data_IF_729230491335
#
_entry.id   IF_729230491335
#
_cell.length_a   1.000
_cell.length_b   1.000
_cell.length_c   1.000
_cell.angle_alpha   90.00
_cell.angle_beta   90.00
_cell.angle_gamma   90.00
#
_symmetry.space_group_name_H-M   'P 1'
#
loop_
_entity.id
_entity.type
_entity.pdbx_description
1 polymer ?
#
# COMPACT_ATOMS: atom_id res chain seq x y z
N UNK A 1 -1.55 23.05 -16.03
CA UNK A 1 -0.96 21.25 -15.99
C UNK A 1 0.71 21.14 -15.99
N UNK A 2 1.04 21.68 -17.01
CA UNK A 2 2.09 21.80 -17.15
C UNK A 2 3.35 22.19 -16.39
N UNK A 3 3.03 23.51 -15.72
CA UNK A 3 4.14 24.33 -14.80
C UNK A 3 4.40 23.57 -13.33
N UNK A 4 3.28 22.56 -12.76
CA UNK A 4 3.08 22.15 -11.71
C UNK A 4 4.03 20.77 -11.76
N UNK A 5 3.77 19.89 -13.32
CA UNK A 5 4.79 18.86 -13.15
C UNK A 5 6.57 18.99 -13.67
N UNK A 6 6.65 20.22 -14.21
CA UNK A 6 7.90 21.08 -14.60
C UNK A 6 8.20 20.78 -13.01
N UNK A 7 7.69 22.21 -12.38
CA UNK A 7 7.94 21.75 -11.21
C UNK A 7 8.62 20.63 -10.18
N UNK A 8 7.54 20.09 -9.70
CA UNK A 8 7.87 19.06 -9.73
C UNK A 8 8.61 18.05 -9.94
N UNK A 9 9.23 18.11 -11.24
CA UNK A 9 10.57 17.20 -12.24
C UNK A 9 11.88 18.15 -12.01
N UNK A 10 11.45 19.32 -11.57
CA UNK A 10 13.04 19.79 -10.94
C UNK A 10 13.22 19.49 -9.53
N UNK A 11 11.81 19.41 -9.26
CA UNK A 11 12.51 18.83 -7.36
C UNK A 11 13.10 17.96 -7.37
N UNK A 12 12.30 16.94 -7.85
CA UNK A 12 12.81 15.50 -7.96
C UNK A 12 14.43 15.45 -8.68
N UNK A 13 14.45 16.30 -9.36
CA UNK A 13 15.76 16.22 -10.20
C UNK A 13 17.23 16.81 -8.60
N UNK A 14 16.71 17.78 -8.23
CA UNK A 14 17.62 18.21 -7.17
C UNK A 14 17.64 17.60 -6.36
N UNK A 15 16.24 17.03 -5.71
CA UNK A 15 15.96 16.64 -4.56
C UNK A 15 15.06 14.99 -4.28
N UNK A 16 15.72 14.55 -4.95
CA UNK A 16 15.04 13.20 -4.78
C UNK A 16 14.57 12.75 -4.13
N UNK A 17 14.82 12.34 -3.12
CA UNK A 17 14.16 11.55 -1.68
C UNK A 17 13.36 12.71 -1.08
N UNK A 18 14.02 13.78 -0.56
CA UNK A 18 12.53 15.02 -0.08
C UNK A 18 12.01 14.53 -0.38
N UNK A 19 11.53 14.92 -2.23
CA UNK A 19 10.16 15.53 -3.01
C UNK A 19 10.04 13.85 -2.61
N UNK A 20 10.01 13.34 -3.27
CA UNK A 20 9.05 11.69 -2.99
C UNK A 20 8.44 11.18 -1.01
N UNK A 21 9.45 11.90 -0.76
CA UNK A 21 8.88 11.45 0.87
C UNK A 21 7.93 12.32 1.29
N UNK A 22 8.02 14.21 0.96
CA UNK A 22 6.76 14.40 1.12
C UNK A 22 5.78 14.25 0.26
N UNK A 23 5.97 13.59 -1.25
CA UNK A 23 5.08 13.61 -2.27
C UNK A 23 4.07 12.00 -1.75
N UNK A 24 4.63 11.37 -1.04
CA UNK A 24 4.07 10.05 -0.09
C UNK A 24 3.10 10.33 0.79
N UNK A 25 3.85 10.91 2.00
CA UNK A 25 2.90 11.48 2.92
C UNK A 25 1.82 11.92 2.46
N UNK A 26 1.88 13.38 1.59
CA UNK A 26 0.69 13.89 1.10
C UNK A 26 -0.40 12.90 0.68
N UNK A 27 0.17 11.89 -0.41
CA UNK A 27 -0.51 10.87 -1.73
C UNK A 27 -1.25 10.14 -0.55
N UNK A 28 -0.53 9.57 0.91
CA UNK A 28 -1.21 8.43 1.93
C UNK A 28 -2.62 9.51 2.45
N UNK A 29 -2.14 10.49 2.86
CA UNK A 29 -3.05 11.19 3.60
C UNK A 29 -4.20 11.74 3.18
N UNK A 30 -4.24 11.92 1.63
CA UNK A 30 -5.50 12.01 0.56
C UNK A 30 -5.55 10.69 0.19
N UNK A 31 -5.08 9.72 0.36
CA UNK A 31 -5.39 8.29 0.20
C UNK A 31 -6.51 7.83 1.15
N UNK A 32 -6.01 7.87 2.24
CA UNK A 32 -6.47 7.63 3.42
C UNK A 32 -8.33 8.50 3.57
N UNK A 33 -8.47 9.28 3.59
CA UNK A 33 -9.32 10.46 3.17
C UNK A 33 -10.25 10.00 2.37
N UNK A 34 -10.27 9.84 1.02
CA UNK A 34 -10.92 9.11 -0.07
C UNK A 34 -11.36 7.20 0.20
N UNK A 35 -10.00 6.80 1.05
CA UNK A 35 -10.74 5.26 1.56
C UNK A 35 -11.77 5.24 2.29
N UNK A 36 -11.66 6.41 3.27
CA UNK A 36 -12.85 6.44 4.69
C UNK A 36 -14.25 6.84 3.60
N UNK A 37 -14.15 7.89 2.84
CA UNK A 37 -15.18 8.56 1.61
C UNK A 37 -16.07 7.04 0.97
N UNK A 38 -15.18 5.94 0.30
CA UNK A 38 -15.69 5.52 -0.44
C UNK A 38 -15.97 3.97 0.30
N UNK A 39 -15.62 4.15 1.67
CA UNK A 39 -15.48 3.07 2.62
C UNK A 39 -17.29 3.65 3.43
N UNK A 40 -17.28 4.84 3.88
CA UNK A 40 -19.17 4.89 3.97
C UNK A 40 -20.02 4.95 3.17
N UNK A 41 -19.86 5.24 1.72
CA UNK A 41 -20.52 5.18 0.51
C UNK A 41 -20.64 3.54 0.30
N UNK A 42 -20.34 3.04 0.78
CA UNK A 42 -20.46 1.30 -0.01
C UNK A 42 -21.00 0.88 1.39
N UNK A 43 -21.05 1.06 2.47
CA UNK A 43 -21.57 0.72 3.54
C UNK A 43 -23.31 1.25 3.42
N UNK A 44 -23.20 2.55 3.29
CA UNK A 44 -25.04 3.02 2.95
C UNK A 44 -25.85 2.56 1.85
N UNK A 45 -25.32 1.95 0.76
CA UNK A 45 -25.62 1.15 -0.01
C UNK A 45 -26.19 -0.55 0.11
N UNK A 46 -25.36 -1.27 1.08
CA UNK A 46 -26.11 -2.08 1.91
C UNK A 46 -26.64 -2.28 2.61
N UNK A 47 -26.87 -1.83 3.51
CA UNK A 47 -27.94 -1.79 4.65
C UNK A 47 -29.23 -0.08 4.36
N UNK A 48 -30.06 -0.70 3.32
CA UNK A 48 -31.32 -0.05 2.79
C UNK A 48 -32.07 -0.39 4.26
N UNK A 49 -32.02 0.00 5.33
CA UNK A 49 -33.19 -0.80 6.07
C UNK A 49 -33.07 0.55 7.89
N UNK A 50 -34.07 1.33 8.24
CA UNK A 50 -34.91 1.64 9.24
C UNK A 50 -34.07 2.86 10.19
N UNK A 51 -34.81 4.08 10.28
CA UNK A 51 -34.53 4.83 10.98
C UNK A 51 -33.45 5.84 11.09
N UNK A 52 -33.97 6.98 10.24
CA UNK A 52 -33.11 8.76 10.30
C UNK A 52 -32.26 9.14 11.20
N UNK A 53 -30.93 8.38 10.83
CA UNK A 53 -30.12 9.48 11.17
C UNK A 53 -28.94 8.92 9.92
N UNK A 54 -29.20 10.15 9.22
CA UNK A 54 -28.21 10.76 8.17
C UNK A 54 -26.80 10.78 8.89
N UNK A 55 -26.20 9.52 9.11
CA UNK A 55 -24.81 9.55 9.49
C UNK A 55 -23.94 10.61 8.61
N UNK A 56 -23.85 11.36 9.04
CA UNK A 56 -22.69 12.39 8.36
C UNK A 56 -21.57 11.83 8.15
N UNK A 57 -20.82 11.94 7.01
CA UNK A 57 -19.57 11.44 6.66
C UNK A 57 -18.56 11.91 7.74
N UNK A 58 -18.01 11.74 8.69
CA UNK A 58 -16.99 12.58 9.39
C UNK A 58 -15.58 11.55 9.73
N UNK A 59 -14.59 12.94 8.68
CA UNK A 59 -13.36 12.07 8.26
C UNK A 59 -12.37 11.70 9.96
N UNK A 60 -12.24 10.59 10.13
CA UNK A 60 -10.96 10.54 11.13
C UNK A 60 -9.85 10.74 10.95
N UNK A 61 -9.47 12.11 11.09
CA UNK A 61 -8.60 13.10 10.92
C UNK A 61 -7.35 12.11 11.69
N UNK A 62 -7.23 11.50 12.83
CA UNK A 62 -6.40 10.62 13.77
C UNK A 62 -5.89 9.72 12.62
N UNK A 63 -6.61 9.10 11.61
CA UNK A 63 -6.12 8.10 10.96
C UNK A 63 -5.46 8.28 9.81
N UNK A 64 -6.09 9.64 9.24
CA UNK A 64 -5.08 10.11 8.51
C UNK A 64 -3.32 10.73 8.46
N UNK A 65 -3.73 11.05 9.71
CA UNK A 65 -2.52 11.53 10.24
C UNK A 65 -1.21 10.44 10.08
N UNK A 66 -2.11 9.12 11.15
CA UNK A 66 -1.27 8.31 10.96
C UNK A 66 -0.18 7.57 9.61
N UNK A 67 -1.65 7.45 8.30
CA UNK A 67 -1.59 6.73 7.17
C UNK A 67 -0.01 7.84 6.81
N UNK A 68 -0.82 9.25 6.19
CA UNK A 68 0.53 10.45 6.28
C UNK A 68 1.95 10.27 6.76
N UNK A 69 1.65 9.80 8.03
CA UNK A 69 3.10 9.58 8.44
C UNK A 69 3.81 8.14 8.44
N UNK A 70 3.06 7.37 7.63
CA UNK A 70 3.45 6.09 7.13
C UNK A 70 4.47 6.35 6.21
N UNK A 71 3.08 7.06 5.07
CA UNK A 71 3.86 7.45 4.07
C UNK A 71 4.70 8.42 3.57
N UNK A 72 5.42 9.27 4.71
CA UNK A 72 6.30 10.03 5.00
C UNK A 72 7.60 9.91 5.63
N UNK A 73 7.74 8.51 6.62
CA UNK A 73 8.25 8.06 7.18
C UNK A 73 9.07 6.61 6.98
N UNK A 74 8.61 5.95 6.43
CA UNK A 74 8.35 4.65 6.01
C UNK A 74 8.65 4.94 4.16
N UNK A 75 7.00 4.47 3.74
CA UNK A 75 6.83 4.44 2.06
C UNK A 75 7.68 5.24 1.20
N UNK A 76 7.83 6.52 1.19
CA UNK A 76 8.86 7.71 1.28
C UNK A 76 10.39 7.25 0.37
N UNK A 77 10.63 7.18 1.89
CA UNK A 77 11.97 6.71 1.97
C UNK A 77 12.57 5.23 1.62
N UNK A 78 12.05 4.22 2.29
CA UNK A 78 12.27 3.12 1.69
C UNK A 78 12.16 2.60 0.74
N UNK A 79 10.56 3.05 -0.03
CA UNK A 79 10.30 2.60 -1.14
C UNK A 79 11.10 3.14 -2.11
N UNK A 80 11.53 4.72 -2.05
CA UNK A 80 12.79 4.95 -3.09
C UNK A 80 13.96 4.50 -3.00
N UNK A 81 14.33 4.20 -1.85
CA UNK A 81 15.61 3.17 -2.24
C UNK A 81 15.70 1.67 -2.39
N UNK A 82 14.85 1.47 -2.30
CA UNK A 82 13.75 -0.54 -3.00
C UNK A 82 13.63 -0.28 -4.67
N UNK A 83 13.04 0.84 -4.92
CA UNK A 83 12.95 0.77 -6.62
C UNK A 83 14.73 1.78 -7.30
N UNK A 84 15.19 2.11 -6.98
CA UNK A 84 16.61 2.62 -7.26
C UNK A 84 17.50 1.36 -7.13
N UNK A 85 17.32 0.52 -5.73
CA UNK A 85 18.00 -0.78 -5.45
C UNK A 85 18.11 -1.83 -6.26
N UNK A 86 16.23 -1.89 -6.78
CA UNK A 86 16.42 -2.82 -7.39
C UNK A 86 16.83 -2.90 -8.91
N UNK A 87 16.62 -1.37 -9.16
CA UNK A 87 17.17 -1.29 -10.86
C UNK A 87 18.64 -1.62 -10.72
N UNK A 88 19.03 -0.89 -9.90
CA UNK A 88 20.79 -0.99 -9.84
C UNK A 88 20.89 -2.64 -9.61
N UNK A 89 20.27 -3.37 -8.73
CA UNK A 89 20.42 -4.88 -8.45
C UNK A 89 20.40 -5.49 -10.01
N UNK A 90 19.43 -5.59 -10.73
CA UNK A 90 18.79 -6.21 -12.00
C UNK A 90 19.57 -5.79 -13.54
N UNK A 91 19.99 -4.57 -13.08
CA UNK A 91 20.80 -4.22 -14.02
C UNK A 91 22.44 -4.53 -14.00
N UNK A 92 23.18 -4.36 -12.59
CA UNK A 92 24.83 -4.26 -12.62
C UNK A 92 24.70 -6.08 -12.47
N UNK A 93 24.00 -6.59 -11.53
CA UNK A 93 24.11 -7.95 -11.29
C UNK A 93 23.20 -9.08 -11.83
N UNK A 94 22.14 -8.86 -12.35
CA UNK A 94 21.50 -9.80 -13.67
C UNK A 94 21.70 -9.75 -14.83
N UNK A 95 22.24 -8.30 -15.33
CA UNK A 95 22.52 -7.99 -16.80
C UNK A 95 21.22 -8.43 -17.68
N UNK A 96 20.08 -8.05 -17.19
CA UNK A 96 18.65 -8.03 -17.73
C UNK A 96 18.61 -6.31 -18.23
N UNK A 97 18.25 -6.47 -19.53
CA UNK A 97 18.24 -5.57 -20.60
C UNK A 97 16.81 -4.79 -20.00
N UNK A 98 16.69 -3.29 -19.48
CA UNK A 98 15.84 -2.54 -18.85
C UNK A 98 14.90 -2.64 -20.14
N UNK A 99 13.25 -3.06 -19.43
CA UNK A 99 12.33 -3.20 -20.47
C UNK A 99 11.59 -4.35 -21.16
N UNK A 100 12.86 -5.10 -20.90
CA UNK A 100 12.81 -6.73 -21.38
C UNK A 100 11.63 -7.58 -20.47
N UNK A 101 11.27 -8.30 -20.95
CA UNK A 101 10.48 -9.44 -19.99
C UNK A 101 10.68 -10.26 -19.28
N UNK A 102 11.78 -10.52 -18.82
CA UNK A 102 13.17 -10.81 -18.17
C UNK A 102 13.15 -9.94 -17.14
N UNK A 103 13.96 -8.69 -17.28
CA UNK A 103 13.91 -7.52 -16.58
C UNK A 103 12.70 -7.53 -15.68
N UNK A 104 11.54 -6.85 -16.17
CA UNK A 104 9.82 -6.82 -15.68
C UNK A 104 9.56 -7.63 -14.44
N UNK A 105 9.71 -8.70 -15.41
CA UNK A 105 9.41 -10.57 -14.34
C UNK A 105 10.26 -10.30 -13.13
N UNK A 106 11.54 -10.28 -13.22
CA UNK A 106 12.61 -10.31 -12.09
C UNK A 106 11.96 -8.96 -10.97
N UNK A 107 12.11 -8.07 -11.47
CA UNK A 107 11.45 -6.63 -10.51
C UNK A 107 10.22 -7.69 -9.74
N UNK A 108 8.84 -7.81 -10.73
CA UNK A 108 7.95 -7.96 -10.06
C UNK A 108 7.97 -9.08 -9.54
N UNK A 109 8.60 -9.99 -9.12
CA UNK A 109 9.12 -11.33 -8.11
C UNK A 109 9.84 -10.71 -7.28
N UNK A 110 10.68 -10.07 -7.26
CA UNK A 110 11.65 -9.56 -5.74
C UNK A 110 10.44 -7.93 -4.93
N UNK A 111 9.68 -7.28 -5.59
CA UNK A 111 8.73 -6.41 -5.26
C UNK A 111 7.53 -7.28 -4.65
N UNK A 112 6.68 -8.30 -5.43
CA UNK A 112 5.87 -9.11 -4.35
C UNK A 112 6.31 -10.12 -3.85
N UNK A 113 7.49 -10.74 -3.63
CA UNK A 113 7.76 -11.92 -3.13
C UNK A 113 8.88 -11.10 -1.32
N UNK A 114 9.44 -10.64 -1.99
CA UNK A 114 10.39 -9.48 -0.78
C UNK A 114 9.38 -8.59 -0.15
N UNK A 115 9.07 -7.37 -0.80
CA UNK A 115 9.09 -6.10 -0.23
C UNK A 115 7.02 -6.15 -0.04
N UNK A 116 6.72 -6.84 -0.67
CA UNK A 116 5.07 -7.32 -0.45
C UNK A 116 5.11 -7.41 0.81
N UNK A 117 5.59 -8.89 1.58
CA UNK A 117 4.98 -8.90 3.14
C UNK A 117 5.73 -8.31 3.92
N UNK A 118 6.99 -7.64 3.51
CA UNK A 118 7.72 -6.65 4.72
C UNK A 118 6.84 -5.41 4.14
N UNK A 119 6.17 -5.11 3.55
CA UNK A 119 5.49 -3.87 3.77
C UNK A 119 4.22 -4.12 4.28
N UNK A 120 3.44 -4.92 4.07
CA UNK A 120 1.70 -5.60 4.92
C UNK A 120 2.51 -5.80 6.42
N UNK A 121 3.36 -6.01 6.81
CA UNK A 121 3.86 -6.67 8.16
C UNK A 121 4.43 -5.36 9.05
N UNK A 122 4.99 -4.24 8.19
CA UNK A 122 4.71 -3.19 8.41
C UNK A 122 3.56 -2.43 8.90
N UNK A 123 2.71 -2.09 7.33
CA UNK A 123 2.08 -1.53 7.72
C UNK A 123 0.52 -1.78 8.82
N UNK A 124 0.13 -3.64 9.06
CA UNK A 124 -0.49 -3.84 10.31
C UNK A 124 0.41 -3.56 11.35
N UNK A 125 1.35 -3.45 11.78
CA UNK A 125 2.23 -3.46 13.17
C UNK A 125 1.92 -2.02 13.03
N UNK A 126 2.26 -1.20 12.48
CA UNK A 126 2.22 0.32 12.65
C UNK A 126 0.99 0.73 12.73
N UNK A 127 -0.33 0.11 11.93
CA UNK A 127 -1.38 0.50 12.24
C UNK A 127 -2.04 0.38 13.67
N UNK A 128 -1.95 -0.57 14.15
CA UNK A 128 -2.16 -1.39 14.94
C UNK A 128 -1.39 -1.09 16.57
N UNK A 129 -0.15 -0.45 15.79
CA UNK A 129 0.62 0.11 17.34
C UNK A 129 0.18 1.55 17.66
N UNK A 130 -0.43 2.35 16.43
CA UNK A 130 -1.19 3.83 16.26
C UNK A 130 -2.36 3.83 17.04
N UNK A 131 -2.99 2.81 16.94
CA UNK A 131 -4.41 3.10 17.54
C UNK A 131 -4.45 2.18 18.77
N UNK A 132 -3.50 2.15 19.54
CA UNK A 132 -2.95 1.66 20.78
C UNK A 132 -3.18 0.40 21.13
N UNK A 133 -3.06 -0.47 19.93
CA UNK A 133 -3.08 -1.98 20.61
C UNK A 133 -2.07 -2.27 21.44
N UNK A 134 -1.63 -3.71 22.11
CA UNK A 134 -0.91 -3.89 22.79
C UNK A 134 0.34 -5.04 21.67
N UNK A 135 1.03 -5.58 22.04
CA UNK A 135 1.87 -6.52 21.18
C UNK A 135 1.41 -8.24 20.74
N UNK A 136 0.81 -8.47 22.38
CA UNK A 136 -0.07 -9.79 21.43
C UNK A 136 -1.05 -9.39 20.69
N UNK A 137 -1.82 -8.57 20.57
CA UNK A 137 -2.96 -7.76 19.92
C UNK A 137 -2.42 -7.97 18.56
N UNK A 138 -1.47 -6.81 18.07
CA UNK A 138 -0.99 -6.50 16.83
C UNK A 138 -0.64 -8.01 15.88
N UNK A 139 0.05 -8.96 17.27
CA UNK A 139 0.78 -10.27 16.38
C UNK A 139 -0.52 -10.71 16.15
N UNK A 140 -1.67 -11.02 16.86
CA UNK A 140 -2.97 -11.25 16.52
C UNK A 140 -3.70 -11.41 14.88
N UNK A 141 -3.65 -10.24 14.84
CA UNK A 141 -3.68 -9.53 13.99
C UNK A 141 -2.78 -9.52 12.86
N UNK A 142 -1.32 -9.46 12.68
CA UNK A 142 -0.66 -10.13 11.70
C UNK A 142 -1.12 -11.26 11.30
N UNK A 143 -0.83 -12.47 12.39
CA UNK A 143 -1.65 -13.85 11.63
C UNK A 143 -2.91 -13.71 10.99
N UNK A 144 -3.65 -13.14 11.45
CA UNK A 144 -5.08 -13.19 10.81
C UNK A 144 -5.08 -12.43 9.53
N UNK A 145 -3.96 -11.31 9.15
CA UNK A 145 -4.99 -10.59 7.91
C UNK A 145 -3.67 -10.54 7.08
N UNK A 146 -2.07 -10.86 7.61
CA UNK A 146 -1.26 -10.66 6.00
C UNK A 146 -1.25 -11.75 4.84
N UNK A 147 -1.57 -13.03 5.82
CA UNK A 147 -1.45 -14.15 4.53
C UNK A 147 -3.06 -13.52 3.81
N UNK A 148 -3.91 -13.46 3.98
CA UNK A 148 -4.87 -13.25 2.95
C UNK A 148 -4.89 -12.01 2.68
N UNK A 149 -4.53 -10.92 3.11
CA UNK A 149 -4.18 -9.50 2.55
C UNK A 149 -2.96 -9.92 1.26
N UNK A 150 -2.20 -10.68 1.50
CA UNK A 150 -1.08 -10.98 0.76
C UNK A 150 -1.75 -11.87 -0.92
N UNK A 151 -2.21 -12.64 -0.25
CA UNK A 151 -3.21 -13.05 -1.55
C UNK A 151 -3.74 -13.10 -2.29
N UNK A 152 -4.71 -11.88 -2.07
CA UNK A 152 -5.52 -11.11 -2.20
C UNK A 152 -5.16 -9.40 -3.18
N UNK A 153 -4.02 -8.84 -1.93
CA UNK A 153 -3.33 -7.97 -3.12
C UNK A 153 -2.48 -8.16 -4.28
N UNK A 154 -2.05 -9.46 -4.28
CA UNK A 154 -1.52 -10.22 -5.08
C UNK A 154 -2.03 -10.35 -6.71
N UNK A 155 -3.25 -10.67 -6.25
CA UNK A 155 -4.04 -10.32 -7.75
C UNK A 155 -4.15 -8.81 -8.45
N UNK A 156 -4.28 -8.16 -7.75
CA UNK A 156 -4.18 -6.45 -8.55
C UNK A 156 -3.16 -6.00 -8.76
N UNK A 157 -2.17 -5.97 -7.43
CA UNK A 157 -0.79 -5.08 -7.52
C UNK A 157 0.12 -5.81 -8.74
N UNK A 158 0.43 -7.05 -9.26
CA UNK A 158 0.84 -7.98 -10.36
C UNK A 158 0.71 -6.55 -11.67
N UNK A 159 -0.38 -6.71 -12.17
CA UNK A 159 -1.55 -5.43 -12.86
C UNK A 159 -0.60 -4.15 -13.48
N UNK A 160 -0.57 -3.69 -11.72
CA UNK A 160 -0.28 -2.35 -11.69
C UNK A 160 1.57 -2.44 -11.80
N UNK A 161 1.83 -3.24 -10.68
CA UNK A 161 3.45 -3.24 -11.26
C UNK A 161 4.44 -3.70 -12.77
N UNK A 162 2.98 -4.46 -13.03
CA UNK A 162 4.03 -4.39 -14.87
C UNK A 162 4.08 -3.53 -15.53
N UNK A 163 2.91 -2.67 -15.25
CA UNK A 163 2.74 -1.42 -15.97
C UNK A 163 3.66 -0.20 -15.67
N UNK A 164 4.06 -0.40 -14.36
CA UNK A 164 5.01 0.59 -13.85
C UNK A 164 6.57 0.13 -13.79
N UNK A 165 6.66 -0.94 -14.03
CA UNK A 165 8.15 -1.42 -14.39
C UNK A 165 8.79 -1.39 -15.39
N UNK A 166 7.03 -1.50 -16.42
CA UNK A 166 7.70 -1.52 -18.19
C UNK A 166 7.77 -0.11 -19.03
N UNK A 167 7.00 1.05 -18.33
CA UNK A 167 6.62 2.10 -18.92
C UNK A 167 7.41 3.18 -17.91
N UNK A 168 7.34 2.92 -16.81
CA UNK A 168 7.29 4.11 -15.83
C UNK A 168 9.11 4.52 -15.44
N UNK A 169 9.88 5.30 -16.11
CA UNK A 169 11.01 5.41 -15.29
C UNK A 169 11.06 5.21 -13.90
N UNK A 170 12.60 4.86 -13.18
CA UNK A 170 12.75 4.51 -12.11
C UNK A 170 12.52 5.48 -11.29
N UNK A 171 12.69 6.77 -11.39
CA UNK A 171 12.66 8.30 -10.66
C UNK A 171 11.19 8.40 -10.09
N UNK A 172 10.34 7.84 -10.76
CA UNK A 172 8.48 7.73 -10.51
C UNK A 172 8.02 6.79 -10.48
N UNK A 173 8.80 5.46 -10.33
CA UNK A 173 7.78 4.39 -9.94
C UNK A 173 7.38 4.37 -8.10
N UNK A 174 8.03 5.06 -7.87
CA UNK A 174 7.75 5.51 -6.09
C UNK A 174 6.26 6.77 -6.98
N UNK A 175 6.04 7.48 -7.08
CA UNK A 175 5.03 8.34 -7.18
C UNK A 175 3.97 7.60 -7.70
N UNK A 176 3.73 6.84 -9.12
CA UNK A 176 3.19 5.78 -9.79
C UNK A 176 2.08 5.02 -8.91
N UNK A 177 3.31 3.96 -7.80
CA UNK A 177 2.51 3.45 -6.85
C UNK A 177 1.79 4.45 -5.80
N UNK A 178 2.38 5.03 -5.47
CA UNK A 178 1.66 6.05 -4.63
C UNK A 178 0.46 6.61 -5.03
N UNK A 179 -0.04 6.84 -6.15
CA UNK A 179 -1.33 7.29 -6.49
C UNK A 179 -2.32 6.41 -7.03
N UNK A 180 -1.42 4.83 -6.74
CA UNK A 180 -2.98 3.71 -6.31
C UNK A 180 -3.04 3.19 -4.81
N UNK A 181 -2.26 4.20 -4.18
CA UNK A 181 -2.55 3.90 -2.60
C UNK A 181 -3.80 4.25 -2.22
N UNK A 182 -4.34 5.15 -2.84
CA UNK A 182 -5.77 5.43 -2.91
C UNK A 182 -6.81 4.07 -3.14
N UNK A 183 -6.75 3.42 -4.13
CA UNK A 183 -7.12 2.02 -4.19
C UNK A 183 -6.48 0.72 -3.35
N UNK A 184 -5.81 0.79 -2.88
CA UNK A 184 -4.85 -0.08 -1.59
C UNK A 184 -5.62 0.44 -0.55
N UNK A 185 -5.83 1.56 -0.39
CA UNK A 185 -6.05 1.98 0.78
C UNK A 185 -7.86 1.91 1.42
N UNK A 186 -8.72 2.09 0.08
CA UNK A 186 -9.65 1.79 0.05
C UNK A 186 -10.01 0.26 0.16
N UNK A 187 -9.31 -0.91 -0.59
CA UNK A 187 -9.30 -2.28 -0.74
C UNK A 187 -8.71 -2.45 1.09
N UNK A 188 -8.07 -2.14 1.76
CA UNK A 188 -7.21 -2.43 2.96
C UNK A 188 -8.53 -2.06 3.92
N UNK A 189 -9.05 -0.80 4.25
CA UNK A 189 -10.50 -0.55 4.53
C UNK A 189 -11.74 -1.28 4.17
N UNK A 190 -11.58 -1.72 3.08
CA UNK A 190 -12.78 -3.11 2.80
C UNK A 190 -12.66 -4.47 3.41
N UNK A 191 -11.38 -4.26 3.36
CA UNK A 191 -10.97 -5.84 3.70
C UNK A 191 -11.12 -6.38 5.33
N UNK A 192 -10.44 -4.93 6.04
CA UNK A 192 -10.66 -4.77 7.72
C UNK A 192 -12.17 -4.82 7.83
N UNK A 193 -13.05 -4.32 7.30
CA UNK A 193 -14.64 -4.78 7.68
C UNK A 193 -14.93 -5.91 7.40
N UNK A 194 -14.04 -6.93 6.45
CA UNK A 194 -14.45 -8.18 6.72
C UNK A 194 -13.71 -9.09 7.34
N UNK A 195 -13.55 -9.30 8.94
CA UNK A 195 -13.14 -9.56 9.69
C UNK A 195 -13.63 -11.01 9.94
N UNK A 196 -15.27 -11.22 10.22
CA UNK A 196 -15.67 -12.25 10.19
C UNK A 196 -16.30 -12.90 8.78
N UNK A 197 -15.17 -12.81 7.68
CA UNK A 197 -15.81 -13.59 7.03
C UNK A 197 -14.93 -14.72 6.54
N UNK A 198 -16.14 -15.93 6.53
CA UNK A 198 -15.48 -17.48 6.27
C UNK A 198 -14.37 -17.48 5.68
N UNK A 199 -14.55 -16.89 4.28
CA UNK A 199 -12.99 -17.28 3.55
C UNK A 199 -11.76 -17.11 3.85
N UNK A 200 -11.98 -16.05 5.15
CA UNK A 200 -10.84 -15.55 5.80
C UNK A 200 -10.12 -16.69 6.54
N UNK A 201 -11.36 -17.19 7.14
CA UNK A 201 -10.74 -18.78 7.88
C UNK A 201 -10.30 -20.09 7.01
N UNK A 202 -10.66 -19.89 6.06
CA UNK A 202 -9.68 -20.99 5.21
C UNK A 202 -8.63 -20.45 5.20
N UNK A 203 -8.30 -19.37 4.90
CA UNK A 203 -6.15 -19.03 5.09
C UNK A 203 -5.90 -19.37 5.91
N UNK A 204 -6.62 -18.93 6.89
CA UNK A 204 -5.67 -19.06 8.58
C UNK A 204 -5.91 -20.49 9.16
N UNK A 205 -6.93 -21.08 8.28
CA UNK A 205 -6.26 -22.92 8.15
C UNK A 205 -5.26 -23.57 7.74
N UNK A 206 -4.87 -22.81 6.60
CA UNK A 206 -3.41 -23.43 6.11
C UNK A 206 -2.31 -23.38 7.25
N UNK A 207 -2.19 -22.43 8.14
CA UNK A 207 -0.91 -22.07 9.07
C UNK A 207 -1.05 -23.41 9.61
N UNK A 208 0.09 -23.96 9.17
CA UNK A 208 0.59 -25.37 9.81
C UNK A 208 1.01 -24.88 11.24
N UNK A 209 1.28 -23.73 11.69
CA UNK A 209 1.55 -23.37 12.77
C UNK A 209 0.27 -23.23 14.63
N UNK A 210 -0.75 -23.93 14.33
CA UNK A 210 -1.94 -23.94 14.74
C UNK A 210 -2.29 -25.09 15.40
N UNK A 211 -1.17 -26.45 15.43
CA UNK A 211 -0.98 -27.40 15.94
C UNK A 211 0.18 -27.99 16.58
N UNK A 212 1.12 -26.65 17.13
CA UNK A 212 2.02 -27.18 17.79
C UNK A 212 2.08 -26.24 19.28
#
# INVERSE_FOLDING_TARGET
MFRLWKWYQNCLTFHPVKTQVISSGFLWGTGDIAAQYITHSATKTHLPTSSDAVEEFKINWKRVGITSMFGFGFVGPVGHMWYEGLDRFIRLKLQLQPKSAKFVGAKLAMDGLIFGPIDLVFFFSYMGFANGKDVAEVKEDLKRDVLPAFILSGTVWPIIQVANFRYVPVRYQLLYVNMFCLLDSAFLSWFEQQNDAPWKQWFTSFNPFKDR
#
